data_IF_999111967395
#
_entry.id   IF_999111967395
#
_cell.length_a   1.000
_cell.length_b   1.000
_cell.length_c   1.000
_cell.angle_alpha   90.00
_cell.angle_beta   90.00
_cell.angle_gamma   90.00
#
_symmetry.space_group_name_H-M   'P 1'
#
loop_
_entity.id
_entity.type
_entity.pdbx_description
1 polymer ?
#
# COMPACT_ATOMS: atom_id res chain seq x y z
N UNK A 1 -33.38 -42.08 -40.97
CA UNK A 1 -33.56 -41.70 -39.59
C UNK A 1 -34.59 -40.38 -39.45
N UNK A 2 -35.95 -40.36 -39.71
CA UNK A 2 -36.59 -39.21 -39.62
C UNK A 2 -36.09 -38.14 -38.07
N UNK A 3 -35.64 -37.49 -38.47
CA UNK A 3 -35.62 -36.34 -36.97
C UNK A 3 -36.77 -35.70 -36.50
N UNK A 4 -37.18 -36.20 -35.40
CA UNK A 4 -38.41 -35.14 -35.36
C UNK A 4 -38.09 -34.24 -34.49
N UNK A 5 -38.18 -33.00 -34.93
CA UNK A 5 -38.64 -32.02 -34.64
C UNK A 5 -39.41 -31.90 -32.95
N UNK A 6 -38.96 -31.39 -31.98
CA UNK A 6 -39.70 -31.66 -31.06
C UNK A 6 -41.01 -30.54 -30.71
N UNK A 7 -41.86 -31.23 -30.49
CA UNK A 7 -43.22 -29.97 -30.57
C UNK A 7 -42.52 -28.87 -29.59
N UNK A 8 -43.30 -27.30 -30.20
CA UNK A 8 -42.51 -26.26 -29.15
C UNK A 8 -43.23 -25.95 -28.02
N UNK A 9 -44.39 -26.84 -27.53
CA UNK A 9 -44.33 -26.54 -26.78
C UNK A 9 -43.80 -27.80 -25.25
N UNK A 10 -42.84 -28.97 -25.94
CA UNK A 10 -42.28 -29.87 -25.18
C UNK A 10 -41.04 -29.10 -25.03
N UNK A 11 -40.15 -28.14 -26.00
CA UNK A 11 -39.50 -27.29 -25.91
C UNK A 11 -39.26 -26.60 -24.82
N UNK A 12 -40.54 -25.39 -25.01
CA UNK A 12 -40.93 -24.94 -23.51
C UNK A 12 -41.01 -25.40 -22.40
N UNK A 13 -41.78 -26.35 -21.96
CA UNK A 13 -41.33 -26.88 -20.64
C UNK A 13 -40.58 -27.59 -20.12
N UNK A 14 -39.44 -28.12 -21.10
CA UNK A 14 -37.93 -28.44 -20.83
C UNK A 14 -36.95 -27.34 -20.55
N UNK A 15 -37.32 -26.23 -20.55
CA UNK A 15 -36.77 -24.94 -20.87
C UNK A 15 -37.50 -24.26 -18.88
N UNK A 16 -38.79 -24.41 -18.92
CA UNK A 16 -38.65 -24.44 -17.57
C UNK A 16 -38.50 -25.52 -16.69
N UNK A 17 -38.18 -26.40 -16.46
CA UNK A 17 -38.00 -27.07 -15.76
C UNK A 17 -36.36 -27.07 -15.55
N UNK A 18 -35.71 -26.84 -16.53
CA UNK A 18 -33.94 -26.69 -16.37
C UNK A 18 -33.96 -25.14 -15.29
N UNK A 19 -35.23 -24.24 -15.04
CA UNK A 19 -35.12 -23.05 -14.20
C UNK A 19 -34.95 -21.50 -15.04
N UNK A 20 -35.27 -21.86 -16.29
CA UNK A 20 -35.26 -21.03 -17.31
C UNK A 20 -36.47 -19.76 -16.95
N UNK A 21 -36.42 -18.24 -16.84
CA UNK A 21 -37.88 -17.76 -16.27
C UNK A 21 -38.00 -16.87 -17.13
N UNK A 22 -37.33 -16.84 -18.03
CA UNK A 22 -36.92 -15.56 -18.98
C UNK A 22 -36.29 -15.47 -20.61
N UNK A 23 -36.77 -15.13 -21.71
CA UNK A 23 -35.78 -15.15 -22.61
C UNK A 23 -35.26 -13.81 -23.15
N UNK A 24 -34.13 -13.27 -22.87
CA UNK A 24 -33.46 -11.90 -22.84
C UNK A 24 -33.25 -11.55 -24.63
N UNK A 25 -32.99 -12.55 -25.29
CA UNK A 25 -32.70 -12.02 -26.83
C UNK A 25 -32.93 -13.91 -27.78
N UNK A 26 -32.92 -13.32 -29.23
CA UNK A 26 -33.11 -14.56 -30.09
C UNK A 26 -31.35 -15.03 -30.16
N UNK A 27 -30.29 -14.28 -29.93
CA UNK A 27 -29.00 -14.51 -30.04
C UNK A 27 -28.62 -15.70 -28.91
N UNK A 28 -28.13 -17.43 -29.63
CA UNK A 28 -27.89 -18.04 -28.49
C UNK A 28 -26.20 -17.53 -28.16
N UNK A 29 -26.30 -17.15 -26.58
CA UNK A 29 -25.07 -16.95 -26.24
C UNK A 29 -24.24 -18.09 -25.87
N UNK A 30 -22.72 -18.30 -26.20
CA UNK A 30 -21.94 -19.02 -25.58
C UNK A 30 -21.08 -18.76 -24.57
N UNK A 31 -21.42 -19.21 -23.45
CA UNK A 31 -20.47 -18.59 -21.89
C UNK A 31 -19.48 -19.60 -21.71
N UNK A 32 -19.32 -20.57 -22.66
CA UNK A 32 -18.13 -21.16 -21.83
C UNK A 32 -17.14 -21.09 -23.48
N UNK A 33 -17.39 -20.15 -24.33
CA UNK A 33 -16.31 -19.49 -25.02
C UNK A 33 -15.57 -18.96 -24.08
N UNK A 34 -13.71 -19.02 -24.40
CA UNK A 34 -13.14 -17.56 -23.89
C UNK A 34 -13.34 -16.71 -24.60
N UNK A 35 -13.22 -15.64 -23.64
CA UNK A 35 -13.48 -14.19 -24.39
C UNK A 35 -12.39 -13.85 -25.22
N UNK A 36 -12.69 -13.50 -26.37
CA UNK A 36 -11.83 -12.90 -27.72
C UNK A 36 -11.10 -12.26 -26.95
N UNK A 37 -10.14 -11.48 -27.01
CA UNK A 37 -8.87 -9.87 -27.30
C UNK A 37 -9.99 -9.21 -27.79
N UNK A 38 -11.24 -8.08 -27.06
CA UNK A 38 -11.55 -6.76 -28.07
C UNK A 38 -9.83 -5.85 -28.43
N UNK A 39 -10.09 -5.83 -29.72
CA UNK A 39 -8.75 -5.01 -30.42
C UNK A 39 -9.43 -3.51 -29.51
N UNK A 40 -7.82 -2.74 -28.70
CA UNK A 40 -8.55 -1.52 -28.32
C UNK A 40 -9.20 -0.44 -28.87
N UNK A 41 -10.44 0.14 -28.46
CA UNK A 41 -10.96 1.14 -29.67
C UNK A 41 -9.84 2.20 -29.97
N UNK A 42 -9.68 2.56 -31.41
CA UNK A 42 -8.59 3.61 -31.87
C UNK A 42 -9.50 5.01 -31.44
N UNK A 43 -8.35 5.67 -31.01
CA UNK A 43 -8.98 6.57 -30.24
C UNK A 43 -9.64 7.85 -31.41
N UNK A 44 -10.65 8.12 -31.07
CA UNK A 44 -11.59 9.31 -31.92
C UNK A 44 -11.22 10.31 -31.97
N UNK A 45 -10.51 11.19 -32.81
CA UNK A 45 -9.44 12.42 -32.38
C UNK A 45 -10.69 13.22 -32.60
N UNK A 46 -11.39 13.89 -31.55
CA UNK A 46 -12.82 15.16 -31.28
C UNK A 46 -11.67 16.38 -31.67
N UNK A 47 -12.08 16.53 -32.86
CA UNK A 47 -11.62 18.04 -33.57
C UNK A 47 -12.47 18.63 -32.53
N UNK A 48 -11.72 19.79 -31.17
CA UNK A 48 -12.38 21.26 -30.64
C UNK A 48 -11.96 21.03 -29.16
N UNK A 49 -11.69 20.75 -28.54
CA UNK A 49 -10.95 20.86 -27.38
C UNK A 49 -10.29 21.49 -27.06
N UNK A 50 -9.35 22.98 -27.00
CA UNK A 50 -8.51 23.40 -26.58
C UNK A 50 -7.62 21.97 -25.28
N UNK A 51 -6.29 21.46 -25.95
CA UNK A 51 -6.14 20.78 -24.56
C UNK A 51 -5.57 21.79 -23.54
N UNK A 52 -5.89 21.12 -22.37
CA UNK A 52 -5.58 22.12 -20.64
C UNK A 52 -4.58 21.38 -20.81
N UNK A 53 -3.10 22.51 -21.37
CA UNK A 53 -1.79 22.44 -21.23
C UNK A 53 -1.66 21.57 -19.44
N UNK A 54 -1.37 20.11 -19.75
CA UNK A 54 -0.39 19.27 -18.98
C UNK A 54 0.71 19.73 -19.17
N UNK A 55 1.42 20.65 -18.32
CA UNK A 55 2.87 20.58 -17.78
C UNK A 55 3.72 19.21 -18.68
N UNK A 56 4.32 19.39 -19.91
CA UNK A 56 4.85 18.64 -19.96
C UNK A 56 5.98 18.05 -18.75
N UNK A 57 5.93 16.40 -18.49
CA UNK A 57 6.53 15.89 -17.42
C UNK A 57 8.06 16.39 -18.08
N UNK A 58 8.59 17.10 -16.82
CA UNK A 58 9.78 18.00 -16.70
C UNK A 58 10.72 16.51 -16.92
N UNK A 59 11.65 16.35 -17.55
CA UNK A 59 12.84 15.08 -17.42
C UNK A 59 12.90 14.99 -15.86
N UNK A 60 12.61 13.57 -15.36
CA UNK A 60 12.74 13.31 -13.64
C UNK A 60 14.46 13.29 -13.84
N UNK A 61 14.80 14.38 -12.82
CA UNK A 61 16.20 13.96 -12.63
C UNK A 61 16.59 13.09 -12.83
N UNK A 62 18.16 12.41 -12.74
CA UNK A 62 18.65 10.89 -12.66
C UNK A 62 18.33 10.55 -11.15
N UNK A 63 18.41 9.29 -11.08
CA UNK A 63 17.33 9.13 -9.74
C UNK A 63 18.69 9.26 -8.18
N UNK A 64 19.62 8.94 -8.65
CA UNK A 64 21.05 9.70 -7.63
C UNK A 64 20.68 11.21 -7.32
N UNK A 65 20.75 12.28 -8.69
CA UNK A 65 20.06 13.80 -8.30
C UNK A 65 18.86 13.57 -7.61
N UNK A 66 17.75 12.81 -7.91
CA UNK A 66 16.71 12.93 -7.07
C UNK A 66 16.72 12.61 -5.46
N UNK A 67 17.55 11.73 -5.25
CA UNK A 67 18.15 11.35 -3.73
C UNK A 67 18.46 12.21 -2.94
N UNK A 68 19.76 12.96 -4.25
CA UNK A 68 20.42 14.39 -3.14
C UNK A 68 19.39 15.30 -2.58
N UNK A 69 18.23 15.43 -3.68
CA UNK A 69 17.45 16.79 -3.59
C UNK A 69 16.67 15.94 -2.64
N UNK A 70 16.15 14.90 -2.48
CA UNK A 70 15.12 14.41 -1.17
C UNK A 70 16.04 14.90 0.20
N UNK A 71 16.91 14.31 0.31
CA UNK A 71 17.46 14.50 1.67
C UNK A 71 18.03 15.99 1.95
N UNK A 72 18.17 16.79 1.10
CA UNK A 72 18.25 18.25 1.09
C UNK A 72 16.95 18.93 1.63
N UNK A 73 15.88 18.63 1.02
CA UNK A 73 14.14 19.21 1.13
C UNK A 73 14.09 18.38 2.81
N UNK A 74 14.06 17.18 2.85
CA UNK A 74 14.17 16.62 4.72
C UNK A 74 14.98 17.26 5.30
N UNK A 75 16.20 17.56 5.39
CA UNK A 75 16.91 18.30 6.20
C UNK A 75 16.40 19.59 6.85
N UNK A 76 15.94 20.21 5.65
CA UNK A 76 15.15 21.88 5.34
C UNK A 76 13.91 21.47 6.95
N UNK A 77 13.16 20.88 6.30
CA UNK A 77 12.17 20.37 7.17
C UNK A 77 11.99 20.65 8.67
N UNK A 78 11.94 21.33 9.88
CA UNK A 78 11.89 21.22 10.68
C UNK A 78 10.46 20.86 11.89
N UNK A 79 9.00 20.89 11.15
CA UNK A 79 8.41 19.93 11.86
C UNK A 79 7.62 18.93 10.68
N UNK A 80 6.65 18.31 11.01
CA UNK A 80 5.92 17.93 10.46
C UNK A 80 4.86 17.98 9.07
N UNK A 81 4.62 19.45 9.63
CA UNK A 81 3.93 19.87 8.22
C UNK A 81 4.51 20.70 7.08
N UNK A 82 5.66 21.26 7.77
CA UNK A 82 6.73 21.69 6.92
C UNK A 82 7.42 20.29 6.02
N UNK A 83 7.90 19.00 6.47
CA UNK A 83 8.40 17.96 6.01
C UNK A 83 6.96 17.33 4.88
N UNK A 84 5.46 17.36 5.18
CA UNK A 84 4.45 16.70 4.47
C UNK A 84 4.42 18.00 3.43
N UNK A 85 4.50 19.25 3.72
CA UNK A 85 4.69 19.93 2.48
C UNK A 85 6.03 20.27 1.29
N UNK A 86 7.05 19.99 1.83
CA UNK A 86 7.91 19.52 1.03
C UNK A 86 8.01 18.37 0.02
N UNK A 87 7.42 17.32 0.43
CA UNK A 87 7.28 15.88 0.11
C UNK A 87 5.86 15.93 -0.90
N UNK A 88 5.11 17.08 -0.91
CA UNK A 88 3.56 17.63 -1.82
C UNK A 88 4.51 18.33 -2.73
N UNK A 89 5.31 18.97 -2.69
CA UNK A 89 6.18 19.71 -3.79
C UNK A 89 6.96 19.16 -4.34
N UNK A 90 7.77 17.97 -4.11
CA UNK A 90 8.56 16.76 -4.41
C UNK A 90 8.56 16.19 -5.91
N UNK A 91 9.54 16.82 -7.02
CA UNK A 91 9.37 16.08 -8.42
C UNK A 91 10.01 15.41 -8.72
N UNK A 92 10.89 14.83 -7.56
CA UNK A 92 11.88 13.96 -8.17
C UNK A 92 11.62 12.71 -8.20
N UNK A 93 10.64 12.01 -7.91
CA UNK A 93 9.99 10.59 -7.58
C UNK A 93 8.78 10.68 -8.70
N UNK A 94 9.43 9.52 -9.77
CA UNK A 94 7.90 8.98 -11.22
C UNK A 94 6.74 8.61 -10.38
N UNK A 95 6.64 7.93 -9.05
CA UNK A 95 6.12 7.44 -8.10
C UNK A 95 4.48 8.08 -8.42
N UNK A 96 5.07 9.59 -7.87
CA UNK A 96 3.85 10.99 -7.29
C UNK A 96 3.21 11.11 -8.69
N UNK A 97 4.06 10.77 -10.01
CA UNK A 97 3.11 11.26 -11.52
C UNK A 97 2.17 10.08 -11.36
N UNK A 98 2.49 8.78 -10.93
CA UNK A 98 1.50 8.16 -11.34
C UNK A 98 -0.14 7.77 -9.71
N UNK A 99 0.60 8.07 -8.28
CA UNK A 99 0.02 8.28 -7.27
C UNK A 99 -1.10 9.13 -7.84
N UNK A 100 -2.65 8.90 -6.95
CA UNK A 100 -3.19 9.85 -6.74
C UNK A 100 -3.05 10.83 -5.89
N UNK A 101 -3.06 10.39 -4.45
CA UNK A 101 -2.56 11.40 -3.10
C UNK A 101 -1.49 10.67 -2.77
N UNK A 102 -0.90 12.10 -1.83
CA UNK A 102 0.53 11.81 -1.00
C UNK A 102 -0.19 10.93 0.44
N UNK A 103 0.38 10.19 0.70
CA UNK A 103 -0.09 9.37 2.08
C UNK A 103 1.34 9.59 3.02
N UNK A 104 0.96 10.70 3.94
CA UNK A 104 1.97 11.13 4.53
C UNK A 104 1.89 10.29 5.86
N UNK A 105 1.01 10.38 6.70
CA UNK A 105 0.85 9.44 7.86
C UNK A 105 -0.86 9.57 8.42
N UNK A 106 -0.78 8.86 9.56
CA UNK A 106 -2.18 8.61 10.62
C UNK A 106 -1.50 8.08 11.86
N UNK A 107 -2.45 8.82 12.62
CA UNK A 107 -2.60 8.20 14.31
C UNK A 107 -1.86 9.73 14.86
N UNK A 108 -1.44 9.43 16.20
CA UNK A 108 -1.01 10.52 16.97
C UNK A 108 0.50 10.74 16.71
N UNK A 109 0.96 12.19 16.24
CA UNK A 109 1.86 12.44 16.09
C UNK A 109 3.33 12.70 17.49
N UNK A 110 2.55 12.43 18.51
CA UNK A 110 3.82 12.14 19.99
C UNK A 110 3.43 11.11 20.30
N UNK A 111 2.97 10.09 19.45
CA UNK A 111 2.85 8.38 20.05
C UNK A 111 4.66 8.36 20.00
N UNK A 112 4.30 7.58 21.34
CA UNK A 112 5.68 6.83 21.74
C UNK A 112 6.29 5.29 20.63
N UNK A 113 5.31 5.32 19.45
CA UNK A 113 5.40 4.00 18.86
C UNK A 113 5.39 4.11 17.41
N UNK A 114 6.13 4.46 16.49
CA UNK A 114 6.05 4.76 15.40
C UNK A 114 5.95 2.97 14.45
N UNK A 115 5.21 3.22 13.45
CA UNK A 115 5.14 1.94 12.74
C UNK A 115 5.26 2.33 11.27
N UNK A 116 6.04 1.64 9.88
CA UNK A 116 6.42 2.19 9.15
C UNK A 116 6.50 1.04 8.03
N UNK A 117 5.64 1.02 7.13
CA UNK A 117 4.66 -0.24 6.47
C UNK A 117 5.70 -0.04 5.18
N UNK A 118 5.35 -0.52 4.14
CA UNK A 118 6.09 -0.56 2.87
C UNK A 118 6.20 0.68 1.67
N UNK A 119 4.50 0.45 1.48
CA UNK A 119 3.65 1.28 0.17
C UNK A 119 2.58 1.42 0.35
N UNK A 120 2.29 2.75 0.53
CA UNK A 120 0.41 2.93 -0.06
C UNK A 120 -0.04 2.21 -1.12
N UNK A 121 -1.41 1.20 -0.62
CA UNK A 121 -2.60 0.38 -1.26
C UNK A 121 -3.14 1.28 -1.88
N UNK A 122 -3.95 0.33 -3.22
CA UNK A 122 -4.86 1.50 -3.53
C UNK A 122 -6.47 2.30 -3.23
N UNK A 123 -6.60 2.08 -2.35
CA UNK A 123 -7.49 2.36 -1.16
C UNK A 123 -6.87 3.75 -0.01
N UNK A 124 -5.35 3.18 0.40
CA UNK A 124 -4.57 4.35 0.90
C UNK A 124 -4.16 5.39 -0.32
N UNK A 125 -3.95 4.78 -1.22
CA UNK A 125 -4.00 6.08 -2.29
C UNK A 125 -5.09 6.99 -2.53
N UNK A 126 -6.10 6.70 -2.57
CA UNK A 126 -7.68 6.81 -2.79
C UNK A 126 -8.14 8.16 -1.48
N UNK A 127 -7.53 7.70 -0.43
CA UNK A 127 -8.00 8.00 0.86
C UNK A 127 -7.19 9.16 1.41
N UNK A 128 -5.68 8.58 0.97
CA UNK A 128 -4.77 10.08 1.55
C UNK A 128 -4.04 9.81 2.60
N UNK A 129 -4.58 8.10 3.32
CA UNK A 129 -4.19 8.16 4.38
C UNK A 129 -3.48 6.79 4.74
N UNK A 130 -2.26 6.33 5.32
CA UNK A 130 -1.90 5.13 5.58
C UNK A 130 -2.53 3.74 5.79
N UNK A 131 -2.93 2.84 5.70
CA UNK A 131 -3.40 1.38 6.52
C UNK A 131 -4.76 1.46 6.43
N UNK A 132 -5.69 1.71 5.33
CA UNK A 132 -7.11 2.24 5.28
C UNK A 132 -7.63 0.38 5.08
N UNK A 133 -7.34 0.39 3.94
CA UNK A 133 -7.48 -1.50 3.04
C UNK A 133 -7.84 -2.22 4.10
N UNK A 134 -7.98 -3.29 3.50
CA UNK A 134 -7.99 -5.10 4.58
C UNK A 134 -6.62 -4.75 5.45
N UNK A 135 -6.08 -4.52 4.84
CA UNK A 135 -4.32 -4.69 4.85
C UNK A 135 -4.08 -3.90 6.61
N UNK A 136 -4.76 -2.88 6.51
CA UNK A 136 -5.00 -1.99 8.11
C UNK A 136 -5.49 -2.10 8.59
N UNK A 137 -7.03 -2.89 8.28
CA UNK A 137 -8.16 -3.09 8.96
C UNK A 137 -7.57 -4.32 10.17
N UNK A 138 -6.98 -5.83 9.13
CA UNK A 138 -5.81 -6.46 10.23
C UNK A 138 -5.00 -5.76 10.92
N UNK A 139 -4.14 -4.23 10.66
CA UNK A 139 -3.24 -3.86 11.63
C UNK A 139 -3.88 -3.62 12.71
N UNK A 140 -5.22 -2.73 12.60
CA UNK A 140 -5.90 -2.01 13.69
C UNK A 140 -6.42 -3.18 14.95
N UNK A 141 -6.92 -4.24 14.12
CA UNK A 141 -7.21 -5.69 15.27
C UNK A 141 -5.92 -6.48 15.88
N UNK A 142 -5.03 -6.22 14.95
CA UNK A 142 -3.56 -6.34 15.98
C UNK A 142 -3.27 -5.83 17.17
N UNK A 143 -3.36 -4.40 16.71
CA UNK A 143 -3.20 -3.11 18.12
C UNK A 143 -3.89 -3.29 19.25
N UNK A 144 -4.89 -3.70 18.54
CA UNK A 144 -6.24 -3.69 19.63
C UNK A 144 -6.35 -4.52 20.75
N UNK A 145 -5.74 -5.90 19.85
CA UNK A 145 -5.68 -7.36 20.71
C UNK A 145 -4.07 -6.98 21.76
N UNK A 146 -3.79 -5.88 21.64
CA UNK A 146 -2.33 -5.33 22.50
C UNK A 146 -2.90 -4.24 23.71
N UNK A 147 -4.25 -3.90 23.38
CA UNK A 147 -4.96 -2.72 23.98
C UNK A 147 -3.93 -1.27 23.27
N UNK A 148 -3.92 -1.40 22.16
CA UNK A 148 -3.39 -0.37 21.90
C UNK A 148 -4.59 0.77 20.41
N UNK A 149 -4.09 1.32 20.53
CA UNK A 149 -5.33 1.90 19.51
C UNK A 149 -4.79 3.18 18.22
N UNK A 150 -5.27 3.50 17.03
CA UNK A 150 -4.36 3.86 15.70
C UNK A 150 -4.42 5.63 16.25
N UNK A 151 -5.41 6.11 17.36
CA UNK A 151 -6.02 7.40 17.59
C UNK A 151 -4.86 8.29 18.75
N UNK A 152 -4.73 7.17 19.66
CA UNK A 152 -3.64 7.78 20.86
C UNK A 152 -2.60 7.37 20.74
N UNK A 153 -2.60 5.47 20.42
CA UNK A 153 -0.92 5.08 20.99
C UNK A 153 0.09 5.01 19.46
N UNK A 154 -0.21 5.28 18.69
CA UNK A 154 0.55 4.85 17.44
C UNK A 154 0.64 6.03 16.36
N UNK A 155 1.91 6.03 15.74
CA UNK A 155 2.24 6.85 14.90
C UNK A 155 2.06 5.92 13.41
N UNK A 156 1.48 6.38 12.09
CA UNK A 156 1.68 5.26 11.41
C UNK A 156 1.84 6.05 10.06
N UNK A 157 3.20 5.37 9.49
CA UNK A 157 3.70 6.13 7.87
C UNK A 157 3.80 4.93 7.12
N UNK A 158 4.57 5.07 5.89
CA UNK A 158 5.04 4.32 4.95
C UNK A 158 6.64 4.60 4.65
N UNK A 159 7.47 3.75 3.98
CA UNK A 159 8.61 3.71 3.59
C UNK A 159 8.59 4.76 2.46
N UNK A 160 7.55 4.40 1.41
CA UNK A 160 7.15 5.01 0.28
C UNK A 160 6.10 5.82 0.39
N UNK A 161 5.96 7.13 0.26
CA UNK A 161 4.19 7.90 0.28
C UNK A 161 3.71 7.57 -0.94
N UNK A 162 3.74 7.19 -1.77
CA UNK A 162 3.25 7.03 -3.43
C UNK A 162 3.00 5.87 -3.61
N UNK A 163 1.36 5.63 -3.86
CA UNK A 163 1.50 4.37 -4.66
C UNK A 163 2.29 3.77 -5.80
N UNK A 164 2.90 2.37 -5.93
CA UNK A 164 3.53 1.90 -6.58
C UNK A 164 2.60 1.29 -7.85
N UNK A 165 2.49 1.44 -9.13
CA UNK A 165 2.04 1.42 -10.53
C UNK A 165 1.40 -0.32 -10.08
N UNK A 166 0.40 -0.90 -9.30
CA UNK A 166 0.18 -2.36 -9.67
C UNK A 166 0.07 -2.97 -8.58
N UNK A 167 0.30 -1.64 -7.50
CA UNK A 167 0.66 -2.44 -5.97
C UNK A 167 2.15 -3.31 -6.31
N UNK A 168 3.16 -2.97 -7.21
CA UNK A 168 4.11 -3.82 -7.08
C UNK A 168 4.96 -3.17 -5.91
N UNK A 169 5.78 -4.46 -5.62
CA UNK A 169 7.23 -4.30 -4.70
C UNK A 169 8.04 -2.84 -5.49
N UNK A 170 8.19 -2.13 -4.29
CA UNK A 170 9.28 -1.09 -4.68
C UNK A 170 10.40 -1.05 -5.46
N UNK A 171 11.13 -0.49 -6.03
CA UNK A 171 12.61 -0.61 -6.68
C UNK A 171 13.46 0.00 -5.60
N UNK A 172 15.15 -0.41 -5.64
CA UNK A 172 15.69 -0.11 -5.13
C UNK A 172 16.07 1.68 -5.08
N UNK A 173 16.11 2.06 -6.00
CA UNK A 173 16.00 3.12 -6.80
C UNK A 173 14.75 4.09 -5.65
N UNK A 174 13.46 3.79 -6.00
CA UNK A 174 12.35 4.33 -5.29
C UNK A 174 12.84 4.20 -3.85
N UNK A 175 13.03 3.52 -3.38
CA UNK A 175 13.35 3.40 -2.03
C UNK A 175 14.44 4.45 -1.64
N UNK A 176 15.30 4.18 -2.20
CA UNK A 176 16.65 5.59 -1.93
C UNK A 176 16.17 6.78 -2.56
N UNK A 177 14.91 7.26 -3.24
CA UNK A 177 14.90 8.19 -3.13
C UNK A 177 13.28 8.95 -2.18
N UNK A 178 12.90 8.02 -1.36
CA UNK A 178 11.86 7.99 -0.65
C UNK A 178 12.66 8.02 0.91
N UNK A 179 13.27 7.14 0.76
CA UNK A 179 13.91 6.70 2.22
C UNK A 179 14.43 8.53 3.18
N UNK A 180 15.25 9.28 2.82
CA UNK A 180 15.40 10.53 3.52
C UNK A 180 14.26 11.10 4.34
N UNK A 181 13.30 11.21 3.14
CA UNK A 181 11.73 11.57 4.14
C UNK A 181 11.66 10.60 5.01
N UNK A 182 11.49 9.47 5.33
CA UNK A 182 10.71 8.66 6.09
C UNK A 182 11.44 8.63 7.54
N UNK A 183 13.16 8.74 6.93
CA UNK A 183 14.60 8.98 8.05
C UNK A 183 13.92 10.12 9.11
N UNK A 184 13.68 11.24 8.28
CA UNK A 184 13.14 12.90 8.87
C UNK A 184 12.55 12.45 9.49
N UNK A 185 11.30 12.04 9.15
CA UNK A 185 10.03 11.34 9.50
C UNK A 185 10.27 11.06 10.85
N UNK A 186 10.89 10.32 11.06
CA UNK A 186 11.61 9.47 12.31
C UNK A 186 11.91 10.20 13.71
N UNK A 187 12.93 11.05 12.49
CA UNK A 187 13.53 11.95 13.62
C UNK A 187 12.66 13.46 14.31
N UNK A 188 11.76 13.41 13.57
CA UNK A 188 10.74 14.35 13.69
C UNK A 188 9.90 14.06 14.95
N UNK A 189 9.31 12.91 14.68
CA UNK A 189 8.22 12.01 15.60
C UNK A 189 9.11 11.82 16.50
N UNK A 190 9.90 11.13 16.75
CA UNK A 190 11.26 11.13 17.70
C UNK A 190 11.03 9.85 18.99
N UNK A 191 10.06 8.35 18.13
CA UNK A 191 9.45 7.68 19.06
C UNK A 191 10.60 7.05 19.47
N UNK A 192 9.94 6.39 20.90
CA UNK A 192 10.77 5.29 21.70
C UNK A 192 10.70 3.99 21.14
N UNK A 193 9.61 3.55 20.52
CA UNK A 193 9.99 2.25 19.74
C UNK A 193 9.46 2.62 18.10
N UNK A 194 10.84 1.85 17.23
CA UNK A 194 10.35 1.74 15.67
C UNK A 194 9.66 0.20 15.41
N UNK A 195 8.80 0.29 14.84
CA UNK A 195 8.24 -0.62 14.24
C UNK A 195 8.27 -0.86 13.06
N UNK A 196 8.63 -2.13 12.07
CA UNK A 196 9.10 -1.94 10.92
C UNK A 196 7.70 -2.99 10.22
N UNK A 197 6.91 -2.80 9.60
CA UNK A 197 5.91 -3.30 9.51
C UNK A 197 6.44 -4.27 7.67
N UNK A 198 6.84 -5.74 7.57
CA UNK A 198 6.73 -6.12 6.18
C UNK A 198 8.52 -5.87 5.82
N UNK A 199 9.31 -6.12 4.72
CA UNK A 199 10.48 -6.51 4.38
C UNK A 199 11.06 -5.32 4.13
N UNK A 200 10.16 -4.38 3.34
CA UNK A 200 10.75 -3.33 2.45
C UNK A 200 11.47 -2.35 3.63
N UNK A 201 10.41 -2.37 4.57
CA UNK A 201 10.74 -0.72 5.62
C UNK A 201 12.05 -1.92 6.49
N UNK A 202 11.96 -3.09 6.81
CA UNK A 202 13.01 -3.70 7.49
C UNK A 202 14.33 -3.57 6.86
N UNK A 203 14.09 -3.97 5.62
CA UNK A 203 15.22 -3.88 5.06
C UNK A 203 16.40 -2.38 4.44
N UNK A 204 15.59 -1.42 4.77
CA UNK A 204 15.62 -0.35 3.74
C UNK A 204 16.15 0.38 5.70
N UNK A 205 15.49 0.24 6.98
CA UNK A 205 15.92 0.74 7.99
C UNK A 205 16.79 0.23 9.15
N UNK A 206 16.40 -1.45 9.15
CA UNK A 206 17.12 -2.27 9.87
C UNK A 206 18.22 -2.88 9.05
N UNK A 207 18.76 -3.10 7.91
CA UNK A 207 19.70 -3.88 7.25
C UNK A 207 19.44 -5.27 6.93
N UNK A 208 17.89 -5.64 7.37
CA UNK A 208 17.48 -7.07 7.45
C UNK A 208 17.55 -7.65 5.85
N UNK A 209 18.21 -8.60 5.95
CA UNK A 209 18.18 -9.44 4.67
C UNK A 209 16.86 -10.22 4.72
N UNK A 210 16.52 -10.99 5.46
CA UNK A 210 14.99 -11.72 5.69
C UNK A 210 13.79 -11.34 6.83
N UNK A 211 12.91 -11.00 6.57
CA UNK A 211 11.77 -10.68 7.29
C UNK A 211 11.67 -12.03 8.37
N UNK A 212 11.92 -13.37 7.79
CA UNK A 212 11.05 -14.15 8.41
C UNK A 212 12.14 -14.84 9.43
N UNK A 213 13.67 -14.28 9.48
CA UNK A 213 14.42 -14.32 10.30
C UNK A 213 14.27 -13.63 11.45
N UNK A 214 14.39 -12.33 10.91
CA UNK A 214 14.58 -11.10 11.74
C UNK A 214 12.84 -10.94 12.52
N UNK A 215 12.11 -11.30 12.07
CA UNK A 215 11.21 -10.97 12.95
C UNK A 215 10.72 -11.39 14.19
N UNK A 216 10.31 -10.67 15.05
CA UNK A 216 10.40 -10.60 16.83
C UNK A 216 11.59 -10.47 17.51
N UNK A 217 12.34 -10.16 16.54
CA UNK A 217 13.96 -10.02 17.15
C UNK A 217 14.05 -8.42 17.70
N UNK A 218 14.52 -7.76 18.77
CA UNK A 218 14.62 -6.78 18.89
C UNK A 218 16.25 -6.32 18.18
N UNK A 219 16.13 -4.81 17.15
CA UNK A 219 16.54 -4.75 16.67
C UNK A 219 17.14 -2.96 17.06
N UNK A 220 18.03 -2.28 16.75
CA UNK A 220 18.03 -1.38 17.08
C UNK A 220 18.56 -0.21 15.56
N UNK A 221 17.74 0.61 15.35
CA UNK A 221 18.05 1.56 14.22
C UNK A 221 18.72 2.74 14.60
N UNK A 222 19.43 2.90 13.97
CA UNK A 222 20.42 4.42 14.03
C UNK A 222 20.50 5.63 13.53
N UNK A 223 19.48 6.46 13.77
CA UNK A 223 18.99 7.75 13.33
C UNK A 223 19.89 8.46 14.07
N UNK A 224 19.20 9.57 14.31
CA UNK A 224 19.79 10.77 15.58
C UNK A 224 20.00 10.64 16.74
N UNK A 225 19.30 9.42 17.34
CA UNK A 225 19.16 8.34 18.21
C UNK A 225 18.97 6.76 17.93
N UNK A 226 19.62 6.25 18.86
CA UNK A 226 19.38 4.83 18.86
C UNK A 226 17.88 4.48 19.38
N UNK A 227 17.67 4.14 18.82
CA UNK A 227 15.52 3.51 18.59
C UNK A 227 15.88 2.18 18.73
N UNK A 228 15.29 1.12 20.20
CA UNK A 228 14.56 -0.48 19.62
C UNK A 228 13.56 -0.38 18.59
N UNK A 229 14.17 -1.19 17.89
CA UNK A 229 13.31 -1.57 16.61
C UNK A 229 12.57 -2.81 16.91
N UNK A 230 11.53 -3.39 16.43
CA UNK A 230 10.91 -4.67 16.02
C UNK A 230 10.23 -5.00 14.66
N UNK A 231 10.87 -5.46 13.47
CA UNK A 231 10.47 -6.16 12.70
C UNK A 231 9.79 -6.83 12.92
N UNK A 232 8.04 -6.89 12.05
CA UNK A 232 7.50 -7.78 12.18
C UNK A 232 6.68 -8.37 10.72
N UNK A 233 5.93 -9.22 10.78
CA UNK A 233 5.17 -9.26 9.06
C UNK A 233 4.41 -8.36 9.10
N UNK A 234 4.12 -8.25 7.26
CA UNK A 234 3.05 -7.04 6.63
C UNK A 234 1.55 -7.46 6.77
N UNK A 235 0.70 -7.13 7.63
CA UNK A 235 -0.47 -7.66 7.17
C UNK A 235 -0.90 -7.93 6.45
N UNK A 236 -1.16 -7.76 5.05
CA UNK A 236 -0.94 -8.26 3.78
C UNK A 236 -0.52 -9.65 3.91
N UNK A 237 0.71 -10.21 3.71
CA UNK A 237 1.13 -11.49 3.89
C UNK A 237 -0.06 -12.23 4.83
N UNK A 238 -0.15 -11.64 5.95
CA UNK A 238 -0.72 -12.61 7.10
C UNK A 238 -2.36 -12.90 6.56
N UNK A 239 -2.94 -11.91 5.82
CA UNK A 239 -4.01 -12.16 5.01
C UNK A 239 -3.92 -13.16 4.27
N UNK A 240 -2.92 -13.49 3.49
CA UNK A 240 -2.73 -14.60 2.53
C UNK A 240 -2.14 -16.05 2.91
N UNK A 241 -1.55 -15.83 4.26
CA UNK A 241 -0.96 -16.72 4.95
C UNK A 241 -1.54 -16.97 6.65
N UNK A 242 -2.62 -17.10 6.70
CA UNK A 242 -2.98 -17.31 7.98
C UNK A 242 -2.43 -17.73 9.46
N UNK A 243 -1.93 -19.18 8.98
CA UNK A 243 -1.32 -19.71 9.80
C UNK A 243 0.14 -19.22 10.85
N UNK A 244 0.56 -18.05 9.81
CA UNK A 244 1.45 -17.53 10.26
C UNK A 244 0.79 -15.62 11.65
N UNK A 245 -0.36 -15.88 11.38
CA UNK A 245 -0.95 -14.83 12.57
C UNK A 245 -0.16 -15.57 13.67
N UNK A 246 -0.23 -17.00 14.04
CA UNK A 246 0.78 -17.20 15.58
C UNK A 246 2.03 -16.37 15.57
N UNK A 247 2.76 -16.57 14.67
CA UNK A 247 3.86 -15.77 14.53
C UNK A 247 4.13 -13.71 14.80
N UNK A 248 3.25 -13.33 14.05
CA UNK A 248 2.85 -11.65 14.52
C UNK A 248 1.82 -11.68 16.11
N UNK A 249 1.12 -12.92 16.32
CA UNK A 249 1.26 -12.66 17.93
C UNK A 249 1.98 -12.94 19.00
N UNK A 250 2.83 -13.30 18.63
CA UNK A 250 4.38 -13.55 19.42
C UNK A 250 5.08 -12.23 19.04
N UNK A 251 4.91 -11.57 18.38
CA UNK A 251 5.84 -10.19 18.18
C UNK A 251 5.13 -9.25 18.61
N UNK A 252 3.72 -8.91 18.89
CA UNK A 252 3.04 -8.32 19.11
C UNK A 252 2.75 -8.19 20.80
N UNK A 253 2.95 -9.22 21.22
CA UNK A 253 3.35 -9.90 22.49
C UNK A 253 4.53 -9.39 23.50
N UNK A 254 5.53 -9.53 22.45
CA UNK A 254 7.12 -8.89 22.78
C UNK A 254 6.71 -6.91 22.79
N UNK A 255 6.10 -6.55 21.58
CA UNK A 255 5.76 -5.50 21.39
C UNK A 255 5.41 -4.63 23.10
N UNK A 256 4.10 -5.17 23.29
CA UNK A 256 3.32 -4.95 23.96
C UNK A 256 4.40 -4.74 25.63
N UNK A 257 5.03 -6.33 25.86
CA UNK A 257 6.10 -6.23 26.88
C UNK A 257 7.08 -5.21 27.18
N UNK A 258 7.36 -4.76 25.91
CA UNK A 258 8.59 -3.22 25.91
C UNK A 258 7.53 -1.94 25.94
N UNK A 259 6.52 -1.78 26.14
CA UNK A 259 5.46 -0.95 25.72
C UNK A 259 5.75 -0.67 27.10
N UNK A 260 4.92 -1.56 28.18
CA UNK A 260 4.28 -1.57 29.62
C UNK A 260 5.88 -1.19 29.91
N UNK A 261 7.23 -1.13 29.98
CA UNK A 261 8.17 -1.36 30.54
C UNK A 261 8.68 0.38 30.28
N UNK A 262 8.05 0.84 28.97
CA UNK A 262 8.94 2.17 29.16
C UNK A 262 8.34 3.53 29.67
#
# INVERSE_FOLDING_TARGET
MSSVEPHPAELIAWYAEMGVTEALDETPHDHFAAPRPAAPPRPVLVPGSDPIRRAAPGELAPPDEAAVSARALAREATTLDELKAAMAGFEGCALKATAKNLVFADGNPAARVMLVGEAPGADEDRAGLPFVGRSGQLLDRMLAAIGLTRAEHVYIANLLPWRPPGNRTPTPQEVAICQPFIERQIELVDPDILVCVGRPSSMALLDVKSIMAARGRWLEYNGRRTIPALPILHPAYLLRSPLDKRLAWRDLRTLKTAIDAL
#
